data_IF_366266419705
#
_entry.id   IF_366266419705
#
_cell.length_a   1.000
_cell.length_b   1.000
_cell.length_c   1.000
_cell.angle_alpha   90.00
_cell.angle_beta   90.00
_cell.angle_gamma   90.00
#
_symmetry.space_group_name_H-M   'P 1'
#
loop_
_entity.id
_entity.type
_entity.pdbx_description
1 polymer ?
#
# COMPACT_ATOMS: atom_id res chain seq x y z
N UNK A 1 40.70 45.74 30.18
CA UNK A 1 39.54 45.78 29.28
C UNK A 1 39.44 46.55 28.15
N UNK A 2 40.89 47.66 27.95
CA UNK A 2 41.11 48.80 26.60
C UNK A 2 42.11 48.00 25.83
N UNK A 3 42.90 46.67 26.41
CA UNK A 3 43.89 46.08 25.86
C UNK A 3 43.64 44.92 24.81
N UNK A 4 41.89 44.37 24.93
CA UNK A 4 41.24 43.57 24.35
C UNK A 4 40.42 44.41 22.79
N UNK A 5 40.45 45.56 23.04
CA UNK A 5 39.42 46.23 22.31
C UNK A 5 40.91 47.14 21.01
N UNK A 6 42.31 47.21 21.37
CA UNK A 6 43.62 47.35 20.87
C UNK A 6 43.76 46.23 20.06
N UNK A 7 43.34 45.16 20.52
CA UNK A 7 43.79 43.73 19.26
C UNK A 7 43.86 44.08 17.90
N UNK A 8 44.20 44.06 17.09
CA UNK A 8 44.56 45.04 15.66
C UNK A 8 42.96 44.24 14.85
N UNK A 9 42.19 43.48 15.21
CA UNK A 9 40.96 42.83 14.43
C UNK A 9 40.13 43.73 14.63
N UNK A 10 39.74 44.84 15.37
CA UNK A 10 39.06 45.92 15.90
C UNK A 10 39.83 47.21 14.82
N UNK A 11 40.69 47.48 14.44
CA UNK A 11 40.94 48.14 13.99
C UNK A 11 40.79 47.92 12.55
N UNK A 12 41.39 46.56 12.21
CA UNK A 12 41.16 46.01 11.02
C UNK A 12 40.00 45.95 10.65
N UNK A 13 38.54 45.77 11.65
CA UNK A 13 37.06 46.16 11.24
C UNK A 13 36.62 47.41 11.10
N UNK A 14 37.09 48.45 11.61
CA UNK A 14 36.70 49.94 11.40
C UNK A 14 37.68 50.54 9.81
N UNK A 15 38.93 49.99 9.55
CA UNK A 15 39.08 50.18 8.20
C UNK A 15 38.57 49.94 7.05
N UNK A 16 37.60 48.81 7.43
CA UNK A 16 37.00 48.06 6.28
C UNK A 16 36.00 48.95 5.80
N UNK A 17 36.25 49.15 4.52
CA UNK A 17 35.27 50.11 3.73
C UNK A 17 33.67 48.92 2.88
N UNK A 18 32.79 49.15 3.65
CA UNK A 18 31.82 47.92 3.06
C UNK A 18 31.11 48.29 1.46
N UNK A 19 31.45 47.05 1.23
CA UNK A 19 30.70 46.99 -0.62
C UNK A 19 29.61 46.03 -0.49
N UNK A 20 28.78 45.94 -1.21
CA UNK A 20 27.43 45.91 -1.40
C UNK A 20 27.30 44.24 -1.91
N UNK A 21 26.93 43.28 -0.68
CA UNK A 21 26.76 41.84 -1.23
C UNK A 21 28.14 41.20 -0.72
N UNK A 22 29.02 41.50 -0.29
CA UNK A 22 30.19 41.20 -0.06
C UNK A 22 30.31 41.12 1.96
N UNK A 23 30.99 39.91 3.00
CA UNK A 23 30.95 39.67 3.60
C UNK A 23 32.74 39.87 4.36
N UNK A 24 32.46 39.92 5.39
CA UNK A 24 34.24 40.30 6.13
C UNK A 24 34.47 38.99 6.17
N UNK A 25 35.63 38.64 6.03
CA UNK A 25 36.15 37.55 6.92
C UNK A 25 37.75 38.33 7.13
N UNK A 26 38.43 37.34 8.08
CA UNK A 26 39.33 37.09 8.49
C UNK A 26 40.77 36.51 8.06
N UNK A 27 41.64 37.50 7.31
CA UNK A 27 42.31 36.54 6.39
C UNK A 27 43.73 36.47 7.39
N UNK A 28 44.17 36.98 8.67
CA UNK A 28 45.17 36.43 9.68
C UNK A 28 45.04 37.69 10.37
N UNK A 29 45.76 37.32 11.95
CA UNK A 29 45.87 38.18 12.62
C UNK A 29 45.46 39.82 12.32
N UNK A 30 44.54 40.18 12.98
CA UNK A 30 44.58 42.25 12.62
C UNK A 30 44.45 42.53 11.28
N UNK A 31 43.88 41.21 10.37
CA UNK A 31 43.73 41.59 8.94
C UNK A 31 42.20 40.86 8.72
N UNK A 32 41.71 42.01 8.00
CA UNK A 32 40.46 42.02 7.12
C UNK A 32 40.00 41.88 6.60
N UNK A 33 39.46 41.08 5.65
CA UNK A 33 38.91 41.67 3.95
C UNK A 33 37.29 41.65 3.85
N UNK A 34 37.23 41.87 2.54
CA UNK A 34 35.50 41.80 2.13
C UNK A 34 35.76 40.68 0.86
N UNK A 35 35.01 38.91 1.22
CA UNK A 35 34.71 38.52 0.52
C UNK A 35 33.67 38.23 -0.48
N UNK A 36 33.18 38.15 -1.28
CA UNK A 36 32.13 37.41 -2.00
C UNK A 36 31.78 36.17 -1.61
N UNK A 37 30.74 35.87 -1.01
CA UNK A 37 30.12 34.98 -0.48
C UNK A 37 29.85 33.52 -1.35
N UNK A 38 29.92 34.17 -2.92
CA UNK A 38 29.84 33.15 -3.82
C UNK A 38 31.27 32.48 -3.67
N UNK A 39 32.17 32.95 -3.55
CA UNK A 39 34.03 32.06 -3.07
C UNK A 39 33.52 31.31 -2.05
N UNK A 40 32.70 31.28 -1.39
CA UNK A 40 33.02 30.03 0.09
C UNK A 40 32.82 29.07 -0.46
N UNK A 41 32.50 28.71 -1.48
CA UNK A 41 32.48 27.03 -2.05
C UNK A 41 30.64 27.00 -1.79
N UNK A 42 30.05 25.88 -2.38
CA UNK A 42 28.83 25.71 -1.89
C UNK A 42 29.02 24.77 -0.38
N UNK A 43 28.12 25.16 0.31
CA UNK A 43 28.05 24.96 1.58
C UNK A 43 26.68 23.73 1.74
N UNK A 44 27.84 22.89 1.93
CA UNK A 44 27.30 21.10 2.04
C UNK A 44 27.72 20.89 3.47
N UNK A 45 26.65 21.48 4.53
CA UNK A 45 26.62 20.93 6.09
C UNK A 45 26.99 19.88 6.26
N UNK A 46 25.57 18.70 5.12
CA UNK A 46 25.45 17.56 5.10
C UNK A 46 26.37 16.61 4.78
N UNK A 47 27.43 17.06 3.41
CA UNK A 47 28.10 16.42 3.04
C UNK A 47 27.94 15.06 1.66
N UNK A 48 26.53 16.03 1.28
CA UNK A 48 25.69 15.41 0.64
C UNK A 48 26.10 15.65 -0.58
N UNK A 49 27.03 16.62 -1.29
CA UNK A 49 27.57 16.99 -2.76
C UNK A 49 28.84 16.18 -2.37
N UNK A 50 29.91 15.79 -1.50
CA UNK A 50 30.64 15.43 -1.45
C UNK A 50 30.34 13.51 -1.98
N UNK A 51 29.18 13.25 -1.53
CA UNK A 51 28.75 12.04 -1.64
C UNK A 51 28.04 11.35 -2.95
N UNK A 52 27.52 12.70 -3.58
CA UNK A 52 27.36 12.40 -4.96
C UNK A 52 28.65 12.92 -5.75
N UNK A 53 29.21 13.92 -5.52
CA UNK A 53 30.82 13.94 -6.24
C UNK A 53 31.51 12.39 -6.09
N UNK A 54 31.48 11.77 -5.25
CA UNK A 54 32.34 10.43 -4.84
C UNK A 54 31.54 9.47 -5.84
N UNK A 55 30.21 9.86 -5.81
CA UNK A 55 29.50 8.40 -6.69
C UNK A 55 29.51 7.93 -8.09
N UNK A 56 30.43 7.37 -8.19
CA UNK A 56 30.65 6.52 -9.56
C UNK A 56 29.74 5.71 -10.31
N UNK A 57 28.78 6.80 -11.06
CA UNK A 57 27.42 6.01 -11.63
C UNK A 57 28.06 5.07 -12.97
N UNK A 58 27.20 3.40 -12.86
CA UNK A 58 27.69 2.95 -13.92
C UNK A 58 26.25 2.97 -14.94
N UNK A 59 26.30 2.97 -15.95
CA UNK A 59 25.30 2.65 -17.41
C UNK A 59 24.20 2.15 -16.67
N UNK A 60 22.77 2.94 -16.53
CA UNK A 60 21.79 2.49 -16.67
C UNK A 60 21.55 1.72 -15.33
N UNK A 61 21.47 2.80 -14.54
CA UNK A 61 21.23 3.02 -12.62
C UNK A 61 20.21 3.73 -12.41
N UNK A 62 19.70 3.56 -11.35
CA UNK A 62 18.63 4.25 -10.19
C UNK A 62 19.06 4.44 -9.28
N UNK A 63 18.85 5.70 -8.81
CA UNK A 63 19.07 6.14 -7.21
C UNK A 63 18.35 6.22 -6.73
N UNK A 64 18.09 5.47 -5.70
CA UNK A 64 17.27 5.40 -4.32
C UNK A 64 17.79 6.08 -2.81
N UNK A 65 17.13 7.04 -2.10
CA UNK A 65 17.45 6.39 -0.75
C UNK A 65 17.27 6.11 0.29
N UNK A 66 17.53 5.16 1.20
CA UNK A 66 17.26 4.42 2.31
C UNK A 66 16.28 5.29 3.21
N UNK A 67 15.86 4.49 4.19
CA UNK A 67 15.53 5.03 5.50
C UNK A 67 16.40 6.48 6.11
N UNK A 68 18.03 6.05 6.33
CA UNK A 68 18.60 6.83 6.64
C UNK A 68 19.63 7.71 5.97
N UNK A 69 18.42 8.01 4.39
CA UNK A 69 19.03 9.21 3.79
C UNK A 69 19.96 8.99 2.98
N UNK A 70 20.44 7.64 3.33
CA UNK A 70 22.06 7.48 2.19
C UNK A 70 21.31 6.61 0.60
N UNK A 71 22.10 7.21 -0.38
CA UNK A 71 21.93 6.87 -1.99
C UNK A 71 22.18 5.20 -1.77
N UNK A 72 21.48 4.92 -2.56
CA UNK A 72 21.65 3.71 -3.07
C UNK A 72 21.68 3.18 -4.49
N UNK A 73 22.58 2.64 -5.61
CA UNK A 73 22.53 2.44 -6.49
C UNK A 73 21.50 1.12 -6.63
N UNK A 74 20.37 0.51 -7.77
CA UNK A 74 20.13 0.05 -8.59
C UNK A 74 20.42 -0.35 -9.82
N UNK A 75 21.10 -1.68 -10.21
CA UNK A 75 21.21 -1.66 -11.22
C UNK A 75 20.16 -2.26 -12.73
N UNK A 76 20.07 -1.44 -13.24
CA UNK A 76 19.04 -2.09 -14.23
C UNK A 76 19.67 -3.23 -15.39
N UNK A 77 19.40 -4.70 -14.62
CA UNK A 77 19.82 -5.44 -15.87
C UNK A 77 18.81 -5.99 -16.97
N UNK A 78 19.15 -6.21 -17.96
CA UNK A 78 18.10 -6.55 -18.77
C UNK A 78 17.20 -7.86 -18.22
N UNK A 79 15.71 -7.98 -18.44
CA UNK A 79 14.64 -8.79 -18.00
C UNK A 79 14.42 -8.91 -16.68
N UNK A 80 14.90 -8.16 -16.26
CA UNK A 80 13.80 -7.53 -15.19
C UNK A 80 12.78 -6.71 -14.98
N UNK A 81 11.68 -6.57 -14.24
CA UNK A 81 10.94 -5.87 -13.54
C UNK A 81 11.37 -5.35 -12.16
N UNK A 82 10.81 -4.09 -12.07
CA UNK A 82 10.81 -3.59 -10.76
C UNK A 82 9.90 -3.47 -9.93
N UNK A 83 9.83 -3.83 -8.62
CA UNK A 83 9.05 -4.20 -7.44
C UNK A 83 9.61 -3.24 -6.61
N UNK A 84 8.66 -3.24 -5.38
CA UNK A 84 9.10 -2.63 -4.10
C UNK A 84 9.13 -3.93 -3.27
N UNK A 85 9.72 -4.00 -2.58
CA UNK A 85 10.28 -4.89 -1.13
C UNK A 85 9.75 -4.85 0.07
N UNK A 86 9.47 -5.44 0.85
CA UNK A 86 9.24 -5.17 2.21
C UNK A 86 9.34 -3.93 3.15
N UNK A 87 10.91 -3.49 2.75
CA UNK A 87 11.10 -2.25 3.66
C UNK A 87 10.77 -0.58 2.38
N UNK A 88 10.04 -0.80 1.11
CA UNK A 88 9.55 0.03 0.40
C UNK A 88 10.48 0.27 -0.13
N UNK A 89 11.74 -0.71 -0.69
CA UNK A 89 13.04 0.11 -1.57
C UNK A 89 12.22 -0.83 -2.67
N UNK A 90 12.89 0.16 -3.62
CA UNK A 90 13.28 -0.21 -4.85
C UNK A 90 13.81 -1.25 -5.53
N UNK A 91 13.58 -2.92 -5.85
CA UNK A 91 14.29 -3.86 -6.62
C UNK A 91 14.11 -4.37 -7.65
N UNK A 92 14.68 -4.82 -8.18
CA UNK A 92 14.77 -6.06 -9.55
C UNK A 92 14.34 -7.10 -9.26
N UNK A 93 13.17 -8.29 -10.11
CA UNK A 93 13.04 -9.48 -9.96
C UNK A 93 13.05 -9.56 -11.14
N UNK A 94 13.23 -11.08 -11.31
CA UNK A 94 13.38 -11.82 -12.71
C UNK A 94 12.08 -11.72 -13.35
N UNK A 95 11.96 -11.56 -14.50
CA UNK A 95 10.79 -11.37 -15.48
C UNK A 95 10.63 -13.30 -15.67
N UNK A 96 11.68 -13.86 -15.97
CA UNK A 96 11.22 -15.22 -15.86
C UNK A 96 10.38 -16.02 -14.51
N UNK A 97 10.95 -14.91 -13.08
CA UNK A 97 10.17 -15.44 -12.13
C UNK A 97 8.78 -15.21 -11.98
N UNK A 98 8.66 -14.22 -12.52
CA UNK A 98 6.61 -13.60 -12.51
C UNK A 98 6.12 -14.38 -13.55
N UNK A 99 7.30 -14.73 -14.96
CA UNK A 99 6.61 -15.84 -15.76
C UNK A 99 5.95 -17.05 -15.52
N UNK A 100 6.87 -17.15 -14.46
CA UNK A 100 6.99 -19.07 -13.86
C UNK A 100 5.66 -19.00 -12.95
N UNK A 101 5.11 -17.72 -12.50
CA UNK A 101 4.55 -17.92 -10.95
C UNK A 101 3.13 -17.30 -11.99
N UNK A 102 3.24 -16.50 -13.14
CA UNK A 102 2.17 -16.67 -14.34
C UNK A 102 1.21 -17.84 -14.57
N UNK A 103 2.45 -18.90 -15.48
CA UNK A 103 2.49 -20.29 -15.78
C UNK A 103 1.75 -21.49 -14.81
N UNK A 104 2.10 -20.74 -13.44
CA UNK A 104 2.01 -21.82 -12.26
C UNK A 104 -0.08 -21.28 -11.87
N UNK A 105 -0.19 -19.93 -11.97
CA UNK A 105 -1.56 -19.50 -12.03
C UNK A 105 -2.50 -19.77 -13.20
N UNK A 106 -1.75 -20.27 -14.01
CA UNK A 106 -2.68 -20.78 -15.18
C UNK A 106 -2.92 -22.30 -15.52
N UNK A 107 -2.12 -22.73 -14.77
CA UNK A 107 -2.50 -24.61 -14.47
C UNK A 107 -2.83 -24.45 -13.19
N UNK A 108 -2.77 -23.55 -12.24
CA UNK A 108 -3.43 -23.68 -11.01
C UNK A 108 -4.73 -24.15 -10.96
N UNK A 109 -5.67 -23.99 -9.42
CA UNK A 109 -6.79 -23.43 -9.25
C UNK A 109 -7.47 -22.43 -9.28
N UNK A 110 -8.42 -22.28 -9.36
CA UNK A 110 -9.17 -20.29 -9.26
C UNK A 110 -8.84 -19.88 -7.98
N UNK A 111 -7.97 -20.50 -6.92
CA UNK A 111 -8.06 -20.18 -5.48
C UNK A 111 -6.79 -19.35 -5.15
N UNK A 112 -6.07 -18.65 -6.45
CA UNK A 112 -4.71 -18.31 -6.03
C UNK A 112 -4.81 -16.81 -7.23
N UNK A 113 -4.11 -16.02 -6.47
CA UNK A 113 -3.61 -14.71 -7.43
C UNK A 113 -1.91 -14.68 -7.13
N UNK A 114 -1.42 -14.06 -8.35
CA UNK A 114 -0.23 -13.31 -8.50
C UNK A 114 0.20 -12.11 -7.85
N UNK A 115 1.32 -12.54 -6.77
CA UNK A 115 1.46 -11.05 -6.19
C UNK A 115 2.86 -10.42 -6.86
N UNK A 116 2.85 -9.45 -7.06
CA UNK A 116 3.82 -8.27 -7.41
C UNK A 116 5.64 -8.95 -7.71
N UNK A 117 5.35 -9.26 -6.38
CA UNK A 117 7.15 -9.88 -6.35
C UNK A 117 6.89 -11.80 -7.12
N UNK A 118 6.13 -11.84 -8.03
CA UNK A 118 6.06 -13.47 -8.35
C UNK A 118 5.87 -14.52 -7.17
N UNK A 119 5.00 -14.09 -5.94
CA UNK A 119 5.02 -14.99 -5.33
C UNK A 119 3.38 -15.34 -5.55
N UNK A 120 2.92 -16.72 -5.64
CA UNK A 120 1.01 -16.84 -5.49
C UNK A 120 0.40 -16.98 -3.94
N UNK A 121 -0.70 -16.32 -3.69
CA UNK A 121 -1.22 -15.85 -2.43
C UNK A 121 -3.00 -16.69 -2.84
N UNK A 122 -2.95 -16.96 -1.52
CA UNK A 122 -4.66 -17.76 -1.40
C UNK A 122 -5.53 -16.16 -1.39
N UNK A 123 -7.02 -16.80 -2.06
CA UNK A 123 -7.67 -15.94 -2.37
C UNK A 123 -8.43 -15.66 -0.99
N UNK A 124 -8.01 -17.01 0.11
CA UNK A 124 -8.43 -16.70 1.64
C UNK A 124 -7.83 -15.71 1.96
N UNK A 125 -6.81 -14.89 1.71
CA UNK A 125 -6.22 -14.47 2.45
C UNK A 125 -6.50 -12.65 2.09
N UNK A 126 -7.08 -12.26 1.10
CA UNK A 126 -8.16 -11.36 0.81
C UNK A 126 -9.05 -10.62 1.60
N UNK A 127 -8.96 -9.86 2.10
CA UNK A 127 -9.56 -8.96 2.98
C UNK A 127 -10.79 -8.89 2.63
N UNK A 128 -11.54 -9.78 2.65
CA UNK A 128 -13.65 -9.54 2.57
C UNK A 128 -14.02 -8.67 3.70
N UNK A 129 -14.80 -7.85 3.49
CA UNK A 129 -15.41 -6.91 4.15
C UNK A 129 -16.26 -7.10 5.52
N UNK A 130 -16.11 -7.03 6.81
CA UNK A 130 -17.06 -7.67 6.83
C UNK A 130 -18.47 -7.85 7.12
N UNK A 131 -19.02 -6.44 6.13
CA UNK A 131 -20.35 -6.27 5.72
C UNK A 131 -20.86 -7.42 4.70
N UNK A 132 -19.32 -7.42 3.56
CA UNK A 132 -19.71 -8.38 2.77
C UNK A 132 -19.54 -10.00 3.30
N UNK A 133 -18.90 -10.58 4.01
CA UNK A 133 -18.51 -11.97 4.49
C UNK A 133 -20.06 -11.90 5.39
N UNK A 134 -20.74 -10.77 6.10
CA UNK A 134 -21.83 -11.15 6.90
C UNK A 134 -23.13 -11.49 5.65
N UNK A 135 -23.13 -10.35 4.45
CA UNK A 135 -24.23 -10.90 3.55
C UNK A 135 -23.92 -11.92 3.14
N UNK A 136 -22.85 -12.53 2.38
CA UNK A 136 -22.72 -13.91 2.04
C UNK A 136 -23.18 -14.94 2.70
N UNK A 137 -22.67 -15.07 4.57
CA UNK A 137 -23.63 -15.90 5.23
C UNK A 137 -24.92 -15.49 5.25
N UNK A 138 -26.04 -14.56 5.55
CA UNK A 138 -27.21 -14.61 5.33
C UNK A 138 -27.69 -15.32 4.06
N UNK A 139 -26.69 -15.19 2.50
CA UNK A 139 -27.34 -15.83 1.69
C UNK A 139 -27.71 -16.88 1.37
N UNK A 140 -26.48 -17.23 2.42
CA UNK A 140 -26.24 -19.01 2.81
C UNK A 140 -27.36 -19.98 3.49
N UNK A 141 -27.77 -19.26 4.57
CA UNK A 141 -28.67 -19.91 5.51
C UNK A 141 -30.05 -19.55 4.60
N UNK A 142 -30.50 -18.35 3.64
CA UNK A 142 -31.70 -18.19 3.52
C UNK A 142 -31.65 -19.51 2.25
N UNK A 143 -30.46 -19.92 1.65
CA UNK A 143 -30.53 -21.19 0.96
C UNK A 143 -31.06 -22.66 1.83
N UNK A 144 -29.62 -22.37 2.48
CA UNK A 144 -30.48 -23.63 3.34
C UNK A 144 -31.81 -23.94 4.31
N UNK A 145 -32.27 -22.88 4.25
CA UNK A 145 -33.84 -23.29 4.92
C UNK A 145 -34.71 -23.32 3.80
N UNK A 146 -34.47 -22.66 2.73
CA UNK A 146 -35.26 -22.83 1.43
C UNK A 146 -34.96 -24.46 0.95
N UNK A 147 -33.88 -25.27 0.98
CA UNK A 147 -33.90 -26.40 1.40
C UNK A 147 -34.53 -27.67 1.95
N UNK A 148 -34.36 -26.95 3.45
CA UNK A 148 -34.94 -27.76 4.32
C UNK A 148 -36.76 -27.63 4.31
N UNK A 149 -36.94 -26.25 4.08
CA UNK A 149 -38.29 -26.38 3.52
C UNK A 149 -38.60 -26.80 2.60
N UNK A 150 -38.17 -26.75 1.45
CA UNK A 150 -38.58 -27.71 -0.27
C UNK A 150 -38.25 -29.23 0.26
N UNK A 151 -37.77 -29.84 0.80
CA UNK A 151 -37.33 -31.12 1.44
C UNK A 151 -38.52 -31.57 2.69
N UNK A 152 -38.87 -30.71 3.47
CA UNK A 152 -39.67 -31.45 4.78
C UNK A 152 -41.15 -30.51 3.59
N UNK A 153 -42.35 -31.95 3.84
CA UNK A 153 -43.71 -31.94 3.76
C UNK A 153 -43.74 -31.24 5.34
N UNK A 154 -44.74 -30.11 4.96
CA UNK A 154 -45.15 -29.26 6.16
C UNK A 154 -46.26 -30.23 6.78
N UNK A 155 -46.41 -31.06 7.21
CA UNK A 155 -47.40 -31.62 8.14
C UNK A 155 -47.59 -30.67 9.12
N UNK A 156 -48.75 -29.61 8.62
CA UNK A 156 -49.37 -29.01 9.36
C UNK A 156 -50.60 -29.41 10.39
N UNK A 157 -50.20 -29.88 11.98
CA UNK A 157 -50.97 -30.47 12.63
C UNK A 157 -52.03 -29.52 13.00
N UNK A 158 -53.31 -29.21 12.22
CA UNK A 158 -54.51 -28.58 12.42
C UNK A 158 -55.23 -29.70 13.59
N UNK A 159 -55.00 -28.89 14.86
CA UNK A 159 -55.60 -29.61 16.01
C UNK A 159 -56.93 -29.64 15.63
N UNK A 160 -57.84 -31.04 16.19
CA UNK A 160 -59.14 -31.34 15.42
C UNK A 160 -59.74 -30.22 16.62
N UNK A 161 -60.47 -29.28 16.23
CA UNK A 161 -61.72 -28.72 16.80
C UNK A 161 -62.75 -29.09 16.29
N UNK A 162 -63.27 -30.19 16.84
CA UNK A 162 -64.61 -30.34 16.50
C UNK A 162 -65.19 -31.25 15.03
N UNK A 163 -64.93 -32.20 15.17
CA UNK A 163 -66.17 -32.71 13.92
C UNK A 163 -66.18 -33.06 12.94
N UNK A 164 -65.29 -32.35 12.01
CA UNK A 164 -65.53 -32.72 10.59
C UNK A 164 -63.73 -33.19 10.04
N UNK A 165 -63.53 -34.49 9.76
CA UNK A 165 -62.53 -35.09 8.98
C UNK A 165 -62.58 -34.43 7.71
N UNK A 166 -62.01 -33.36 7.31
CA UNK A 166 -61.92 -32.89 6.13
C UNK A 166 -60.08 -33.37 5.83
N UNK A 167 -60.14 -34.78 4.92
CA UNK A 167 -58.85 -35.14 4.86
C UNK A 167 -58.05 -33.66 3.96
N UNK A 168 -56.75 -33.42 4.55
CA UNK A 168 -56.07 -32.18 4.09
C UNK A 168 -55.13 -32.78 3.15
N UNK A 169 -55.84 -32.74 1.72
CA UNK A 169 -54.48 -32.84 0.58
C UNK A 169 -54.01 -31.25 -0.02
N UNK A 170 -52.61 -31.24 0.85
CA UNK A 170 -52.07 -30.10 0.78
C UNK A 170 -51.36 -30.14 -0.89
N UNK A 171 -52.03 -29.52 -1.91
CA UNK A 171 -50.62 -29.24 -2.79
C UNK A 171 -50.36 -27.69 -3.07
N UNK A 172 -49.12 -28.13 -2.65
CA UNK A 172 -48.55 -26.52 -2.37
C UNK A 172 -48.08 -26.28 -3.81
N UNK A 173 -48.06 -25.12 -4.94
CA UNK A 173 -47.27 -24.99 -5.67
C UNK A 173 -46.41 -23.74 -5.31
N UNK A 174 -44.96 -23.68 -5.44
CA UNK A 174 -44.16 -22.06 -5.06
C UNK A 174 -44.48 -21.88 -6.62
N UNK A 175 -44.97 -20.39 -6.59
CA UNK A 175 -44.88 -19.37 -7.76
C UNK A 175 -43.43 -19.18 -7.34
N UNK A 176 -42.85 -19.10 -8.64
CA UNK A 176 -41.05 -18.59 -8.42
C UNK A 176 -41.17 -17.37 -8.71
N UNK A 177 -42.29 -16.38 -9.21
CA UNK A 177 -42.16 -15.07 -9.43
C UNK A 177 -42.66 -13.82 -8.60
N UNK A 178 -43.24 -14.45 -7.45
CA UNK A 178 -43.83 -13.79 -6.25
C UNK A 178 -43.50 -13.61 -4.87
N UNK A 179 -42.80 -15.49 -4.56
CA UNK A 179 -42.08 -15.28 -3.09
C UNK A 179 -43.71 -15.76 -2.11
N UNK A 180 -45.03 -15.53 -3.12
CA UNK A 180 -46.16 -15.74 -1.97
C UNK A 180 -46.68 -16.78 -2.19
N UNK A 181 -46.28 -17.69 -1.07
CA UNK A 181 -47.10 -19.18 -0.42
C UNK A 181 -48.76 -19.15 -0.89
N UNK A 182 -49.20 -19.24 -1.24
CA UNK A 182 -51.05 -19.84 -1.78
C UNK A 182 -51.23 -21.81 -1.09
N UNK A 183 -52.41 -21.30 -0.37
CA UNK A 183 -52.41 -22.56 0.65
C UNK A 183 -54.21 -22.13 0.24
N UNK A 184 -54.45 -23.50 -0.49
CA UNK A 184 -56.01 -23.52 -1.31
C UNK A 184 -56.72 -25.01 -0.17
N UNK A 185 -57.32 -24.86 0.44
CA UNK A 185 -58.10 -26.16 1.34
C UNK A 185 -59.52 -26.14 0.69
N UNK A 186 -59.52 -27.49 0.07
CA UNK A 186 -61.01 -28.42 -0.59
C UNK A 186 -61.06 -29.23 1.01
N UNK A 187 -62.51 -29.18 1.25
CA UNK A 187 -62.98 -29.98 1.80
C UNK A 187 -63.66 -30.73 0.71
N UNK A 188 -63.46 -32.19 0.93
CA UNK A 188 -64.62 -33.36 -0.22
C UNK A 188 -65.60 -33.43 0.68
#
# INVERSE_FOLDING_TARGET
MIDLLSSGNVEAFAALVGSAGLVPIFTGVGTMDLADPATFGIQDPNDSLGKLAALTLAARQILQTDAAGALKQIALAANKALVTDANGDVAPIDIGTLGRALLALATGTTDQYLQGDGTLQAKSGLPISTAVQTALNAKLTTNTLLTEIGGRTVTAGVGAVGGVACGVISKSKVSAQSGTLEFWLYCV
#
